data_IF_924013579513
#
_entry.id   IF_924013579513
#
_cell.length_a   1.000
_cell.length_b   1.000
_cell.length_c   1.000
_cell.angle_alpha   90.00
_cell.angle_beta   90.00
_cell.angle_gamma   90.00
#
_symmetry.space_group_name_H-M   'P 1'
#
loop_
_entity.id
_entity.type
_entity.pdbx_description
1 polymer ?
#
# COMPACT_ATOMS: atom_id res chain seq x y z
N UNK A 1 11.01 12.62 6.49
CA UNK A 1 11.76 14.02 6.55
C UNK A 1 11.45 14.79 5.88
N UNK A 2 11.12 14.35 4.44
CA UNK A 2 11.08 15.48 3.19
C UNK A 2 9.67 16.17 3.65
N UNK A 3 8.81 15.28 4.10
CA UNK A 3 6.93 15.80 3.76
C UNK A 3 7.27 16.50 5.06
N UNK A 4 7.92 16.72 6.51
CA UNK A 4 7.60 17.27 7.79
C UNK A 4 8.07 18.58 7.27
N UNK A 5 9.64 18.17 6.36
CA UNK A 5 10.08 19.72 5.93
C UNK A 5 9.07 21.08 5.16
N UNK A 6 8.29 20.61 4.38
CA UNK A 6 7.46 21.01 3.70
C UNK A 6 6.10 21.74 4.67
N UNK A 7 5.83 20.62 5.38
CA UNK A 7 4.65 20.84 6.28
C UNK A 7 5.51 22.42 7.18
N UNK A 8 6.21 22.69 7.52
CA UNK A 8 6.82 23.03 8.51
C UNK A 8 6.98 24.49 8.02
N UNK A 9 6.60 24.94 6.42
CA UNK A 9 6.20 26.07 6.19
C UNK A 9 4.86 27.05 6.64
N UNK A 10 3.66 26.30 7.22
CA UNK A 10 2.92 26.56 8.16
C UNK A 10 2.53 25.81 9.43
N UNK A 11 3.75 25.64 10.20
CA UNK A 11 3.85 24.90 11.30
C UNK A 11 5.49 25.21 12.02
N UNK A 12 5.41 26.51 12.32
CA UNK A 12 7.08 26.93 13.31
C UNK A 12 6.87 26.89 13.84
N UNK A 13 6.41 25.74 15.06
CA UNK A 13 6.75 25.45 16.46
C UNK A 13 8.26 24.92 16.75
N UNK A 14 8.38 25.18 17.63
CA UNK A 14 9.47 24.79 18.20
C UNK A 14 9.21 22.98 19.09
N UNK A 15 8.54 22.18 18.85
CA UNK A 15 8.12 21.54 18.69
C UNK A 15 8.66 20.67 17.74
N UNK A 16 7.88 20.82 16.78
CA UNK A 16 7.75 20.41 15.47
C UNK A 16 9.39 20.33 15.21
N UNK A 17 10.27 21.80 14.82
CA UNK A 17 11.85 22.06 14.80
C UNK A 17 12.45 20.91 15.42
N UNK A 18 12.12 20.93 16.62
CA UNK A 18 12.76 19.53 17.72
C UNK A 18 12.48 18.52 17.21
N UNK A 19 11.76 17.77 16.88
CA UNK A 19 11.56 16.85 16.60
C UNK A 19 11.94 16.33 14.41
N UNK A 20 11.57 17.36 14.36
CA UNK A 20 12.76 17.65 12.51
C UNK A 20 14.10 17.02 12.72
N UNK A 21 14.42 17.96 13.86
CA UNK A 21 16.11 18.01 14.12
C UNK A 21 16.84 16.03 14.75
N UNK A 22 16.10 16.01 15.53
CA UNK A 22 15.96 14.76 16.04
C UNK A 22 16.10 13.37 15.14
N UNK A 23 14.54 13.72 14.21
CA UNK A 23 14.97 12.52 12.98
C UNK A 23 16.06 12.91 12.08
N UNK A 24 16.56 13.58 11.73
CA UNK A 24 17.85 14.47 11.03
C UNK A 24 19.27 13.48 11.47
N UNK A 25 19.57 13.62 12.54
CA UNK A 25 19.89 13.01 13.58
C UNK A 25 20.01 11.39 13.83
N UNK A 26 19.18 11.03 13.96
CA UNK A 26 18.93 9.37 13.79
C UNK A 26 18.89 8.84 12.19
N UNK A 27 18.24 9.52 11.05
CA UNK A 27 18.71 9.18 9.97
C UNK A 27 20.20 9.39 9.62
N UNK A 28 21.28 10.20 10.05
CA UNK A 28 22.69 10.00 9.94
C UNK A 28 23.53 8.97 10.56
N UNK A 29 22.97 8.49 11.69
CA UNK A 29 23.47 7.80 12.51
C UNK A 29 22.94 6.28 11.77
N UNK A 30 22.05 6.17 11.24
CA UNK A 30 21.67 4.74 10.58
C UNK A 30 22.51 4.23 9.06
N UNK A 31 22.44 5.94 8.81
CA UNK A 31 23.01 5.75 7.23
C UNK A 31 24.40 5.29 7.66
N UNK A 32 25.21 5.60 8.37
CA UNK A 32 26.48 5.40 8.44
C UNK A 32 26.63 3.66 9.27
N UNK A 33 25.81 2.96 9.43
CA UNK A 33 25.28 1.54 9.50
C UNK A 33 25.06 0.62 8.70
N UNK A 34 24.57 1.39 7.20
CA UNK A 34 24.16 0.76 6.24
C UNK A 34 25.35 0.85 5.19
N UNK A 35 25.27 -0.75 4.08
CA UNK A 35 26.02 -0.25 2.98
C UNK A 35 25.60 1.15 2.36
N UNK A 36 26.57 1.44 1.58
CA UNK A 36 26.50 2.29 0.57
C UNK A 36 25.31 1.76 -0.64
N UNK A 37 24.41 2.26 -0.72
CA UNK A 37 23.39 2.15 -2.42
C UNK A 37 23.59 3.31 -3.15
N UNK A 38 23.33 3.04 -4.14
CA UNK A 38 23.14 4.10 -5.19
C UNK A 38 21.36 4.64 -4.71
N UNK A 39 21.07 5.49 -5.36
CA UNK A 39 19.76 5.63 -5.20
C UNK A 39 18.71 5.00 -6.11
N UNK A 40 19.01 3.69 -7.68
CA UNK A 40 18.47 3.13 -7.98
C UNK A 40 18.10 2.07 -7.53
N UNK A 41 19.55 1.73 -6.71
CA UNK A 41 19.68 0.41 -5.66
C UNK A 41 18.90 0.75 -4.77
N UNK A 42 18.63 2.09 -4.41
CA UNK A 42 17.81 1.92 -2.96
C UNK A 42 16.05 2.00 -3.40
N UNK A 43 15.78 2.28 -4.55
CA UNK A 43 14.63 2.29 -5.20
C UNK A 43 14.21 1.06 -5.87
N UNK A 44 14.80 0.26 -6.22
CA UNK A 44 14.49 -1.22 -6.49
C UNK A 44 14.12 -2.10 -4.90
N UNK A 45 15.55 -2.05 -4.01
CA UNK A 45 14.82 -2.75 -2.94
C UNK A 45 13.60 -2.00 -2.17
N UNK A 46 13.31 -0.99 -1.98
CA UNK A 46 11.99 -0.54 -1.31
C UNK A 46 10.93 -1.13 -2.27
N UNK A 47 10.97 -1.07 -3.66
CA UNK A 47 10.36 -1.34 -4.63
C UNK A 47 9.54 -3.12 -4.39
N UNK A 48 10.35 -3.72 -4.49
CA UNK A 48 10.37 -5.02 -4.22
C UNK A 48 10.10 -5.63 -2.68
N UNK A 49 10.34 -4.86 -2.03
CA UNK A 49 9.92 -4.95 -0.22
C UNK A 49 8.63 -4.78 -0.50
N UNK A 50 7.75 -3.62 -1.21
CA UNK A 50 6.82 -3.37 -1.02
C UNK A 50 5.99 -4.25 -1.82
N UNK A 51 6.52 -4.47 -3.24
CA UNK A 51 5.67 -5.59 -3.63
C UNK A 51 5.87 -6.99 -2.95
N UNK A 52 6.37 -7.71 -2.21
CA UNK A 52 6.39 -8.91 -0.87
C UNK A 52 5.21 -8.75 -0.64
N UNK A 53 5.32 -7.65 0.26
CA UNK A 53 4.29 -7.37 1.18
C UNK A 53 2.55 -7.33 1.16
N UNK A 54 2.73 -6.58 -0.28
CA UNK A 54 1.45 -6.53 -1.30
C UNK A 54 0.63 -8.23 -1.73
N UNK A 55 1.81 -8.56 -1.99
CA UNK A 55 1.39 -10.24 -2.66
C UNK A 55 1.20 -10.83 -1.58
N UNK A 56 1.68 -11.28 -0.43
CA UNK A 56 0.96 -12.15 0.81
C UNK A 56 -0.47 -11.52 1.19
N UNK A 57 -0.46 -10.03 1.38
CA UNK A 57 -1.79 -9.58 1.22
C UNK A 57 -3.05 -9.98 0.36
N UNK A 58 -2.55 -10.13 -1.51
CA UNK A 58 -3.47 -10.12 -2.13
C UNK A 58 -3.55 -11.67 -2.06
N UNK A 59 -2.61 -12.57 -2.07
CA UNK A 59 -3.01 -13.92 -1.93
C UNK A 59 -3.57 -14.41 -0.88
N UNK A 60 -3.84 -14.16 0.29
CA UNK A 60 -4.77 -14.01 1.30
C UNK A 60 -6.20 -13.90 1.40
N UNK A 61 -5.88 -12.30 0.54
CA UNK A 61 -7.36 -12.01 0.20
C UNK A 61 -8.16 -12.64 -1.15
N UNK A 62 -7.27 -13.05 -2.04
CA UNK A 62 -8.31 -14.15 -3.00
C UNK A 62 -8.90 -15.37 -2.49
N UNK A 63 -7.88 -15.58 -1.67
CA UNK A 63 -7.90 -17.20 -0.89
C UNK A 63 -9.28 -16.96 -0.34
N UNK A 64 -9.59 -15.40 -0.10
CA UNK A 64 -11.21 -15.55 0.46
C UNK A 64 -10.83 -15.58 2.48
N UNK A 65 -10.10 -15.59 2.74
CA UNK A 65 -9.29 -15.72 3.95
C UNK A 65 -9.27 -14.37 4.64
N UNK A 66 -9.52 -13.02 4.41
CA UNK A 66 -9.00 -11.73 4.70
C UNK A 66 -9.46 -11.59 6.12
N UNK A 67 -8.62 -11.00 6.84
CA UNK A 67 -9.10 -10.32 8.29
C UNK A 67 -8.54 -9.38 8.66
N UNK A 68 -8.29 -8.55 9.87
CA UNK A 68 -7.97 -7.63 10.51
C UNK A 68 -6.11 -7.06 10.26
N UNK A 69 -6.12 -8.48 9.98
CA UNK A 69 -4.34 -8.26 9.87
C UNK A 69 -4.18 -8.78 8.09
N UNK A 70 -4.88 -9.53 7.52
CA UNK A 70 -4.52 -9.00 5.62
C UNK A 70 -4.91 -7.54 5.74
N UNK A 71 -5.90 -6.86 6.20
CA UNK A 71 -6.33 -5.66 5.94
C UNK A 71 -5.18 -4.15 6.64
N UNK A 72 -4.12 -4.57 7.50
CA UNK A 72 -3.14 -4.16 8.26
C UNK A 72 -1.91 -4.14 7.14
N UNK A 73 -2.07 -5.69 7.04
CA UNK A 73 -0.74 -6.12 5.75
C UNK A 73 -0.61 -5.14 4.60
N UNK A 74 -2.20 -4.95 3.76
CA UNK A 74 -2.49 -4.14 2.90
C UNK A 74 -1.77 -2.48 3.10
N UNK A 75 -2.35 -2.39 4.13
CA UNK A 75 -2.00 -0.41 4.54
C UNK A 75 -0.41 -0.37 4.99
N UNK A 76 0.32 -1.66 5.03
CA UNK A 76 1.52 -1.42 5.37
C UNK A 76 2.42 -1.19 4.13
N UNK A 77 2.06 -2.03 2.74
CA UNK A 77 2.31 -2.14 1.55
C UNK A 77 1.61 -0.87 0.75
N UNK A 78 0.40 -0.04 1.11
CA UNK A 78 0.79 0.91 0.20
C UNK A 78 1.24 2.24 0.87
N UNK A 79 1.66 2.15 2.19
CA UNK A 79 2.64 2.91 2.97
C UNK A 79 4.05 2.61 1.93
N UNK A 80 4.56 1.78 1.97
CA UNK A 80 5.77 1.02 1.67
C UNK A 80 5.90 1.79 -0.10
N UNK A 81 4.89 1.62 -1.16
CA UNK A 81 4.52 2.24 -2.27
C UNK A 81 4.49 3.66 -2.36
N UNK A 82 3.80 4.46 -1.33
CA UNK A 82 4.75 5.83 -0.99
C UNK A 82 5.51 6.09 -0.79
N UNK A 83 7.07 5.36 -0.03
CA UNK A 83 8.36 5.57 0.18
C UNK A 83 8.75 5.74 -1.14
N UNK A 84 8.29 5.04 -2.47
CA UNK A 84 8.85 5.35 -3.42
C UNK A 84 8.81 6.40 -4.29
N UNK A 85 8.09 7.18 -3.63
CA UNK A 85 8.04 8.88 -4.31
C UNK A 85 9.32 9.46 -3.79
N UNK A 86 9.77 9.10 -2.82
CA UNK A 86 11.18 9.77 -2.21
C UNK A 86 12.22 9.98 -3.27
N UNK A 87 12.27 8.39 -4.17
CA UNK A 87 13.54 8.45 -5.55
C UNK A 87 12.60 8.86 -6.99
N UNK A 88 11.72 9.45 -6.94
CA UNK A 88 10.72 10.60 -7.67
C UNK A 88 9.62 10.10 -8.38
N UNK A 89 9.11 10.40 -9.10
CA UNK A 89 7.89 10.25 -9.76
C UNK A 89 7.57 8.63 -10.12
N UNK A 90 6.57 7.80 -9.14
CA UNK A 90 6.70 6.33 -9.47
C UNK A 90 5.97 6.12 -10.89
N UNK A 91 5.73 4.68 -10.71
CA UNK A 91 5.31 4.48 -12.24
C UNK A 91 3.78 3.75 -12.10
N UNK A 92 3.01 3.95 -13.11
CA UNK A 92 1.57 3.95 -13.07
C UNK A 92 1.22 3.07 -12.03
N UNK A 93 1.71 1.79 -12.77
CA UNK A 93 1.44 0.20 -11.60
C UNK A 93 1.31 0.57 -10.45
N UNK A 94 3.26 1.52 -10.21
CA UNK A 94 2.76 1.20 -8.45
C UNK A 94 1.76 2.21 -7.49
N UNK A 95 1.66 3.21 -8.62
CA UNK A 95 0.09 4.71 -8.02
C UNK A 95 -1.16 3.51 -7.98
N UNK A 96 -0.98 2.38 -8.97
CA UNK A 96 -2.53 1.79 -9.04
C UNK A 96 -2.48 0.46 -7.73
N UNK A 97 -1.58 0.34 -7.53
CA UNK A 97 -0.90 -1.03 -6.34
C UNK A 97 -1.50 -0.12 -4.85
N UNK A 98 -0.98 1.52 -5.26
CA UNK A 98 -0.78 1.95 -4.03
C UNK A 98 -2.06 2.48 -3.39
N UNK A 99 -3.06 2.40 -4.43
CA UNK A 99 -4.48 2.92 -4.30
C UNK A 99 -5.27 1.92 -4.02
N UNK A 100 -5.47 0.46 -4.31
CA UNK A 100 -5.94 -0.66 -4.29
C UNK A 100 -5.44 -0.63 -3.29
N UNK A 101 -4.35 -1.27 -2.91
CA UNK A 101 -4.05 -1.46 -1.17
C UNK A 101 -4.56 -0.98 -0.30
N UNK A 102 -4.12 0.26 -0.40
CA UNK A 102 -5.69 1.27 0.55
C UNK A 102 -7.04 1.22 0.67
N UNK A 103 -7.39 1.09 -0.71
CA UNK A 103 -9.14 0.55 -1.28
C UNK A 103 -8.87 -0.84 0.10
N UNK A 104 -8.30 -1.76 -0.37
CA UNK A 104 -8.88 -2.99 -0.01
C UNK A 104 -8.69 -2.81 1.83
N UNK A 105 -7.51 -2.26 2.49
CA UNK A 105 -7.92 -2.25 3.60
C UNK A 105 -8.44 -1.55 4.38
N UNK A 106 -8.88 -0.58 4.03
CA UNK A 106 -10.63 0.11 4.21
C UNK A 106 -11.41 -0.44 3.89
N UNK A 107 -11.69 -1.65 3.00
CA UNK A 107 -13.00 -2.65 2.64
C UNK A 107 -12.84 -3.46 3.25
N UNK A 108 -12.11 -4.33 3.70
CA UNK A 108 -11.63 -5.25 4.61
C UNK A 108 -12.32 -4.70 6.12
N UNK A 109 -11.79 -3.63 6.44
CA UNK A 109 -11.93 -2.93 7.69
C UNK A 109 -13.37 -2.59 8.06
N UNK A 110 -13.84 -2.49 6.97
CA UNK A 110 -15.16 -1.78 6.59
C UNK A 110 -16.70 -3.16 6.54
N UNK A 111 -15.75 -3.97 6.13
CA UNK A 111 -16.86 -5.57 5.86
C UNK A 111 -16.54 -6.34 7.29
N UNK A 112 -15.32 -6.51 7.64
CA UNK A 112 -15.47 -6.66 9.55
C UNK A 112 -16.09 -5.89 10.49
N UNK A 113 -16.31 -4.35 10.85
CA UNK A 113 -16.80 -3.70 11.61
C UNK A 113 -18.66 -3.32 10.94
N UNK A 114 -18.77 -4.17 9.63
CA UNK A 114 -20.28 -4.46 9.47
C UNK A 114 -20.73 -5.82 10.16
N UNK A 115 -20.12 -6.52 9.93
CA UNK A 115 -20.19 -7.60 10.30
C UNK A 115 -20.29 -8.92 9.22
N UNK A 116 -19.97 -8.36 8.29
CA UNK A 116 -20.19 -8.95 6.30
C UNK A 116 -18.41 -9.74 6.84
N UNK A 117 -18.73 -10.60 5.33
CA UNK A 117 -17.06 -11.31 5.00
C UNK A 117 -16.54 -10.16 3.20
N UNK A 118 -15.35 -9.78 3.80
CA UNK A 118 -15.02 -9.51 3.27
C UNK A 118 -14.77 -9.70 1.45
N UNK A 119 -15.10 -9.03 0.96
CA UNK A 119 -15.00 -9.97 -0.88
C UNK A 119 -14.03 -10.08 -0.96
N UNK A 120 -13.59 -10.94 -1.81
CA UNK A 120 -12.19 -11.24 -2.25
C UNK A 120 -11.89 -10.93 -3.34
N UNK A 121 -10.71 -10.20 -3.55
CA UNK A 121 -10.26 -9.99 -4.95
C UNK A 121 -10.60 -8.19 -4.98
N UNK A 122 -10.00 -7.99 -6.46
CA UNK A 122 -10.48 -6.50 -7.22
C UNK A 122 -12.08 -6.79 -7.59
N UNK A 123 -12.68 -5.39 -7.61
CA UNK A 123 -14.46 -5.32 -7.61
C UNK A 123 -14.62 -5.72 -9.40
N UNK A 124 -13.85 -5.61 -10.00
CA UNK A 124 -13.27 -5.92 -11.74
C UNK A 124 -13.64 -7.32 -11.65
N UNK A 125 -12.74 -7.74 -10.98
CA UNK A 125 -12.69 -9.36 -11.01
C UNK A 125 -14.02 -9.80 -11.10
N UNK A 126 -14.81 -9.83 -9.46
CA UNK A 126 -16.04 -9.93 -9.46
C UNK A 126 -17.37 -10.18 -10.22
N UNK A 127 -16.99 -8.79 -10.66
CA UNK A 127 -18.20 -8.78 -11.81
C UNK A 127 -18.05 -9.78 -12.81
N UNK A 128 -16.49 -10.10 -13.50
CA UNK A 128 -15.98 -10.76 -14.06
C UNK A 128 -16.63 -12.32 -13.83
N UNK A 129 -16.43 -12.58 -12.61
CA UNK A 129 -17.19 -13.85 -12.16
C UNK A 129 -18.47 -14.35 -11.73
N UNK A 130 -19.10 -13.37 -11.58
CA UNK A 130 -20.08 -12.60 -11.69
C UNK A 130 -21.02 -13.28 -13.20
N UNK A 131 -20.90 -12.31 -13.87
CA UNK A 131 -20.90 -12.65 -15.67
C UNK A 131 -20.66 -13.91 -16.05
N UNK A 132 -19.16 -14.54 -15.94
CA UNK A 132 -18.92 -15.94 -16.33
C UNK A 132 -19.64 -17.33 -15.70
N UNK A 133 -20.72 -16.49 -14.35
CA UNK A 133 -21.41 -17.87 -13.72
C UNK A 133 -22.74 -17.32 -13.94
N UNK A 134 -23.61 -16.64 -14.39
CA UNK A 134 -24.43 -16.43 -14.85
C UNK A 134 -24.62 -16.34 -16.19
N UNK A 135 -23.46 -16.53 -17.23
CA UNK A 135 -23.31 -17.28 -18.52
C UNK A 135 -23.34 -18.84 -18.46
N UNK A 136 -22.46 -19.58 -17.15
CA UNK A 136 -22.75 -20.85 -17.13
C UNK A 136 -23.80 -21.59 -16.86
N UNK A 137 -24.98 -20.58 -15.65
CA UNK A 137 -26.11 -20.62 -15.46
C UNK A 137 -27.55 -20.75 -16.33
N UNK A 138 -26.99 -19.85 -17.74
CA UNK A 138 -27.94 -19.97 -18.87
C UNK A 138 -28.69 -18.79 -18.37
N UNK A 139 -28.89 -17.46 -17.43
CA UNK A 139 -29.05 -16.90 -17.34
C UNK A 139 -28.85 -15.26 -17.93
N UNK A 140 -27.52 -15.10 -18.92
CA UNK A 140 -27.68 -14.30 -19.78
C UNK A 140 -27.37 -14.68 -21.06
N UNK A 141 -27.59 -14.19 -22.27
CA UNK A 141 -27.43 -14.67 -23.78
C UNK A 141 -26.64 -14.72 -24.16
N UNK A 142 -25.39 -15.79 -24.65
CA UNK A 142 -24.18 -15.39 -25.74
C UNK A 142 -24.06 -14.27 -26.41
N UNK A 143 -23.69 -13.00 -26.05
CA UNK A 143 -23.37 -12.04 -27.29
C UNK A 143 -22.07 -12.39 -28.20
#
# INVERSE_FOLDING_TARGET
>A
MELGIKLREHDASDEATNYLLSLMEALELEKSSLPAHTQDEGRIICENFAYDIFMRADEEDRSGGSNKNTARTFYAAGSFFDILKQFGTPSEDVLEKTKYSKFKAADILKAIKEGRTPTPGAPSEQVQRRVYSAILRGCLPYS
#
